data_IF_014286271351
#
_entry.id   IF_014286271351
#
_cell.length_a   1.000
_cell.length_b   1.000
_cell.length_c   1.000
_cell.angle_alpha   90.00
_cell.angle_beta   90.00
_cell.angle_gamma   90.00
#
_symmetry.space_group_name_H-M   'P 1'
#
loop_
_entity.id
_entity.type
_entity.pdbx_description
1 polymer ?
#
# COMPACT_ATOMS: atom_id res chain seq x y z
N UNK A 1 -0.88 -16.90 66.15
CA UNK A 1 -0.92 -16.40 64.97
C UNK A 1 -1.59 -14.78 64.11
N UNK A 2 -0.87 -14.32 64.86
CA UNK A 2 -1.66 -12.37 64.12
C UNK A 2 -1.24 -12.18 62.87
N UNK A 3 -3.02 -11.84 62.35
CA UNK A 3 -3.76 -12.09 60.81
C UNK A 3 -4.16 -10.57 60.44
N UNK A 4 -2.37 -9.68 60.15
CA UNK A 4 -2.35 -8.70 59.51
C UNK A 4 -3.52 -8.28 58.45
N UNK A 5 -4.65 -7.59 58.55
CA UNK A 5 -5.80 -7.34 58.36
C UNK A 5 -4.78 -6.16 56.82
N UNK A 6 -5.32 -6.77 55.39
CA UNK A 6 -5.05 -5.95 54.51
C UNK A 6 -5.74 -4.52 54.58
N UNK A 7 -5.37 -3.16 54.50
CA UNK A 7 -6.57 -2.18 54.34
C UNK A 7 -6.59 -2.33 52.71
N UNK A 8 -7.65 -2.75 52.12
CA UNK A 8 -8.42 -2.40 51.00
C UNK A 8 -9.03 -0.65 50.93
N UNK A 9 -8.07 0.41 50.79
CA UNK A 9 -8.65 1.39 50.14
C UNK A 9 -8.97 1.47 48.71
N UNK A 10 -10.30 1.31 48.87
CA UNK A 10 -11.07 1.20 46.85
C UNK A 10 -11.11 2.59 46.58
N UNK A 11 -11.53 2.87 45.41
CA UNK A 11 -11.11 3.58 44.50
C UNK A 11 -12.52 4.64 44.91
N UNK A 12 -12.26 6.17 44.86
CA UNK A 12 -13.36 6.41 45.24
C UNK A 12 -14.15 7.15 43.78
N UNK A 13 -15.62 6.66 43.72
CA UNK A 13 -16.46 7.88 42.73
C UNK A 13 -15.93 9.05 42.31
N UNK A 14 -15.20 9.86 42.75
CA UNK A 14 -14.99 11.18 42.73
C UNK A 14 -13.69 11.31 41.68
N UNK A 15 -12.60 10.59 42.50
CA UNK A 15 -11.44 10.00 42.25
C UNK A 15 -11.63 9.45 40.79
N UNK A 16 -12.61 8.91 40.13
CA UNK A 16 -12.82 8.05 39.28
C UNK A 16 -13.48 9.56 38.12
N UNK A 17 -14.50 10.30 38.39
CA UNK A 17 -15.01 11.32 37.88
C UNK A 17 -13.91 12.58 37.14
N UNK A 18 -13.12 12.66 38.15
CA UNK A 18 -12.09 13.88 37.50
C UNK A 18 -11.01 13.28 36.78
N UNK A 19 -10.76 12.01 36.92
CA UNK A 19 -9.94 11.30 35.76
C UNK A 19 -10.50 11.37 34.09
N UNK A 20 -11.50 10.57 34.17
CA UNK A 20 -12.48 10.81 33.06
C UNK A 20 -12.92 12.13 31.96
N UNK A 21 -12.72 13.21 33.63
CA UNK A 21 -13.22 14.92 32.68
C UNK A 21 -11.87 15.20 32.26
N UNK A 22 -10.55 14.72 32.48
CA UNK A 22 -9.36 14.87 32.08
C UNK A 22 -9.14 14.27 31.07
N UNK A 23 -9.41 13.26 31.00
CA UNK A 23 -9.31 12.10 29.38
C UNK A 23 -10.21 13.18 28.21
N UNK A 24 -11.49 13.51 28.61
CA UNK A 24 -12.04 13.70 27.65
C UNK A 24 -11.74 15.17 27.28
N UNK A 25 -11.03 16.04 28.16
CA UNK A 25 -10.50 17.27 27.70
C UNK A 25 -9.44 16.72 26.48
N UNK A 26 -8.21 15.82 26.98
CA UNK A 26 -7.40 15.67 26.26
C UNK A 26 -7.75 14.78 24.75
N UNK A 27 -8.43 14.08 24.85
CA UNK A 27 -9.24 13.38 23.56
C UNK A 27 -9.40 14.50 22.28
N UNK A 28 -10.27 14.65 23.45
CA UNK A 28 -11.09 16.30 22.00
C UNK A 28 -9.77 16.89 21.07
N UNK A 29 -8.76 17.16 21.76
CA UNK A 29 -7.58 17.98 21.16
C UNK A 29 -6.25 16.40 20.27
N UNK A 30 -6.55 15.45 21.21
CA UNK A 30 -5.59 14.35 20.47
C UNK A 30 -6.13 13.55 19.07
N UNK A 31 -7.44 13.51 19.24
CA UNK A 31 -7.84 12.66 18.60
C UNK A 31 -7.77 13.52 16.48
N UNK A 32 -8.05 14.62 16.41
CA UNK A 32 -7.95 15.67 14.90
C UNK A 32 -6.33 15.55 14.85
N UNK A 33 -5.67 15.79 15.95
CA UNK A 33 -4.07 15.37 15.86
C UNK A 33 -3.65 14.28 14.64
N UNK A 34 -4.22 13.13 15.63
CA UNK A 34 -3.77 11.93 15.09
C UNK A 34 -4.16 11.60 14.08
N UNK A 35 -5.79 12.02 13.79
CA UNK A 35 -5.97 11.49 11.78
C UNK A 35 -5.72 12.24 11.06
N UNK A 36 -4.93 13.35 11.57
CA UNK A 36 -4.32 14.29 10.12
C UNK A 36 -2.49 13.69 10.03
N UNK A 37 -2.18 12.89 11.12
CA UNK A 37 -0.45 12.36 11.14
C UNK A 37 -0.85 11.04 10.78
N UNK A 38 -2.20 10.12 10.45
CA UNK A 38 -2.14 9.33 10.17
C UNK A 38 -2.34 9.60 8.74
N UNK A 39 -3.12 10.74 8.11
CA UNK A 39 -3.17 11.03 6.69
C UNK A 39 -2.08 11.70 6.31
N UNK A 40 -0.89 11.83 6.40
CA UNK A 40 0.18 12.23 6.42
C UNK A 40 1.14 11.17 6.36
N UNK A 41 1.46 10.33 7.11
CA UNK A 41 1.88 8.87 6.75
C UNK A 41 1.57 7.81 5.91
N UNK A 42 0.08 7.91 5.41
CA UNK A 42 -0.25 7.41 3.58
C UNK A 42 0.00 8.57 2.94
N UNK A 43 0.05 9.38 2.87
CA UNK A 43 0.89 10.30 1.88
C UNK A 43 2.03 10.21 1.64
N UNK A 44 3.31 9.54 2.82
CA UNK A 44 4.05 9.32 2.76
C UNK A 44 4.58 8.37 1.97
N UNK A 45 4.02 7.08 2.75
CA UNK A 45 4.33 5.76 2.19
C UNK A 45 3.44 5.54 0.39
N UNK A 46 2.60 6.55 0.05
CA UNK A 46 2.17 6.53 -1.84
C UNK A 46 3.41 7.45 -2.04
N UNK A 47 4.21 8.37 -1.56
CA UNK A 47 4.82 8.93 -2.35
C UNK A 47 6.34 7.92 -2.33
N UNK A 48 6.67 7.45 -1.75
CA UNK A 48 7.63 6.18 -1.54
C UNK A 48 7.40 5.05 -2.29
N UNK A 49 5.80 4.75 -2.83
CA UNK A 49 5.28 3.66 -3.74
C UNK A 49 6.15 4.04 -4.94
N UNK A 50 5.30 5.45 -5.23
CA UNK A 50 5.51 5.72 -6.35
C UNK A 50 6.77 6.19 -6.56
N UNK A 51 7.87 6.02 -5.96
CA UNK A 51 9.33 6.00 -5.89
C UNK A 51 9.69 4.90 -6.62
N UNK A 52 9.53 3.61 -6.22
CA UNK A 52 9.34 2.46 -5.81
C UNK A 52 9.17 2.34 -7.90
N UNK A 53 8.01 2.49 -8.11
CA UNK A 53 7.49 2.32 -10.04
C UNK A 53 8.41 3.16 -10.64
N UNK A 54 8.78 4.22 -10.28
CA UNK A 54 9.65 5.48 -11.30
C UNK A 54 10.60 4.88 -11.12
N UNK A 55 11.52 4.10 -10.33
CA UNK A 55 12.68 3.41 -10.23
C UNK A 55 12.52 2.52 -11.23
N UNK A 56 11.70 1.39 -11.03
CA UNK A 56 11.57 0.36 -11.47
C UNK A 56 11.46 0.93 -13.19
N UNK A 57 10.61 1.89 -13.78
CA UNK A 57 10.55 2.31 -14.92
C UNK A 57 12.19 2.74 -15.66
N UNK A 58 13.00 3.45 -14.45
CA UNK A 58 13.93 4.03 -15.45
C UNK A 58 14.70 2.73 -15.33
N UNK A 59 15.04 1.89 -14.69
CA UNK A 59 15.50 0.82 -14.96
C UNK A 59 15.21 0.01 -16.42
N UNK A 60 13.87 0.10 -16.60
CA UNK A 60 13.08 -0.92 -17.89
C UNK A 60 13.83 0.07 -19.19
N UNK A 61 13.96 1.52 -18.96
CA UNK A 61 14.15 2.25 -19.76
C UNK A 61 15.57 2.33 -19.89
N UNK A 62 16.84 1.75 -18.72
CA UNK A 62 18.21 1.46 -19.67
C UNK A 62 18.12 0.53 -20.50
N UNK A 63 17.19 -0.50 -20.01
CA UNK A 63 17.71 -1.75 -20.28
C UNK A 63 16.77 -1.89 -21.96
N UNK A 64 15.80 -1.26 -22.49
CA UNK A 64 15.14 -1.68 -23.21
C UNK A 64 14.93 -0.82 -24.02
N UNK A 65 15.87 0.89 -23.76
CA UNK A 65 15.72 1.80 -24.36
C UNK A 65 14.57 2.39 -24.67
N UNK A 66 13.71 2.34 -24.38
CA UNK A 66 12.00 2.73 -24.73
C UNK A 66 10.93 2.67 -23.39
N UNK A 67 9.84 3.42 -23.04
CA UNK A 67 9.17 3.26 -22.27
C UNK A 67 7.96 2.56 -23.08
N UNK A 68 7.15 1.89 -22.01
CA UNK A 68 5.97 0.90 -22.59
C UNK A 68 4.75 2.26 -23.38
N UNK A 69 4.43 1.69 -24.14
CA UNK A 69 3.73 2.84 -25.05
C UNK A 69 1.81 2.38 -24.60
N UNK A 70 1.61 1.04 -24.28
CA UNK A 70 0.08 0.68 -23.48
C UNK A 70 0.25 0.82 -21.97
N UNK A 71 -0.66 2.05 -21.82
CA UNK A 71 -1.26 1.52 -20.88
C UNK A 71 -2.52 1.34 -20.55
N UNK A 72 -2.41 -0.22 -20.35
CA UNK A 72 -3.02 -1.09 -20.12
C UNK A 72 -3.55 -2.30 -20.60
N UNK A 73 -2.55 -2.89 -20.76
CA UNK A 73 -2.46 -4.27 -21.34
C UNK A 73 -2.94 -4.82 -19.46
N UNK A 74 -3.92 -5.48 -19.53
CA UNK A 74 -4.46 -6.35 -18.77
C UNK A 74 -4.05 -7.94 -19.00
N UNK A 75 -2.77 -8.02 -18.30
CA UNK A 75 -2.68 -10.11 -17.81
C UNK A 75 -3.69 -10.20 -17.08
N UNK A 76 -3.80 -11.45 -16.90
CA UNK A 76 -5.05 -11.91 -16.02
C UNK A 76 -4.85 -11.56 -14.66
N UNK A 77 -4.02 -10.63 -14.13
CA UNK A 77 -3.61 -10.19 -12.79
C UNK A 77 -3.59 -8.61 -13.18
N UNK A 78 -3.82 -7.92 -14.39
CA UNK A 78 -4.20 -6.42 -14.58
C UNK A 78 -2.57 -5.77 -14.38
N UNK A 79 -2.03 -6.53 -13.50
CA UNK A 79 -0.31 -5.79 -14.00
C UNK A 79 0.36 -5.16 -15.37
N UNK A 80 0.91 -3.91 -15.26
CA UNK A 80 1.45 -3.05 -16.25
C UNK A 80 2.82 -3.88 -16.12
N UNK A 81 3.14 -3.80 -17.21
CA UNK A 81 4.50 -4.55 -18.03
C UNK A 81 5.33 -4.38 -17.32
N UNK A 82 5.73 -3.68 -15.76
CA UNK A 82 6.65 -3.51 -15.27
C UNK A 82 7.22 -4.98 -14.55
N UNK A 83 5.51 -5.58 -14.16
CA UNK A 83 5.68 -6.69 -13.53
C UNK A 83 5.89 -8.11 -14.48
N UNK A 84 6.14 -8.09 -15.61
CA UNK A 84 5.97 -9.29 -16.08
C UNK A 84 7.50 -9.52 -17.48
N UNK A 85 7.70 -10.32 -17.67
CA UNK A 85 8.60 -10.30 -18.98
C UNK A 85 7.61 -11.21 -20.00
N UNK A 86 7.37 -10.67 -21.36
CA UNK A 86 6.99 -11.25 -22.72
C UNK A 86 7.86 -12.28 -22.50
N UNK A 87 7.32 -13.51 -23.49
CA UNK A 87 7.15 -14.81 -23.19
C UNK A 87 8.07 -14.84 -25.33
N UNK A 88 7.45 -14.00 -25.78
CA UNK A 88 8.15 -13.84 -27.55
C UNK A 88 8.08 -12.30 -27.48
N UNK A 89 9.03 -11.98 -28.81
CA UNK A 89 9.02 -10.64 -29.15
C UNK A 89 8.21 -10.00 -29.61
N UNK A 90 6.99 -10.59 -30.23
CA UNK A 90 5.53 -10.29 -30.71
C UNK A 90 4.70 -9.45 -29.49
N UNK A 91 4.85 -10.14 -28.63
CA UNK A 91 4.05 -9.95 -27.41
C UNK A 91 5.07 -8.79 -27.03
N UNK A 92 6.19 -8.78 -27.10
CA UNK A 92 6.87 -7.22 -26.56
C UNK A 92 6.72 -6.16 -27.72
N UNK A 93 6.53 -6.63 -28.99
CA UNK A 93 6.20 -5.23 -29.66
C UNK A 93 4.72 -4.75 -29.57
N UNK A 94 3.89 -5.73 -28.37
CA UNK A 94 2.59 -4.94 -28.71
C UNK A 94 2.59 -4.13 -26.82
N UNK A 95 3.55 -3.72 -26.29
CA UNK A 95 3.91 -3.23 -25.37
C UNK A 95 5.10 -1.88 -24.96
N UNK A 96 5.79 -2.14 -26.29
CA UNK A 96 6.80 -1.42 -26.54
C UNK A 96 7.20 -0.58 -28.19
N UNK A 97 7.72 0.42 -28.20
CA UNK A 97 7.67 0.45 -29.51
C UNK A 97 8.46 -0.01 -30.49
N UNK A 98 8.59 -0.33 -31.73
CA UNK A 98 9.77 -1.10 -32.71
C UNK A 98 11.12 -0.39 -32.73
N UNK A 99 12.14 -1.08 -32.28
CA UNK A 99 13.60 -0.75 -32.47
C UNK A 99 14.02 -0.90 -31.11
N UNK A 100 13.22 -1.72 -30.07
CA UNK A 100 13.49 -2.44 -28.98
C UNK A 100 13.42 -3.70 -28.46
N UNK A 101 13.93 -4.85 -28.64
CA UNK A 101 14.41 -6.04 -28.02
C UNK A 101 14.01 -6.67 -26.67
N UNK A 102 13.13 -8.04 -27.00
CA UNK A 102 13.34 -8.67 -25.59
C UNK A 102 14.52 -9.35 -25.04
N UNK A 103 15.35 -9.26 -26.17
CA UNK A 103 16.64 -9.80 -25.74
C UNK A 103 17.24 -8.74 -24.45
N UNK A 104 17.20 -7.61 -24.70
CA UNK A 104 17.59 -6.33 -23.80
C UNK A 104 16.80 -6.66 -22.52
N UNK A 105 15.84 -7.22 -22.21
CA UNK A 105 14.70 -7.29 -21.11
C UNK A 105 16.03 -8.21 -19.48
N UNK A 106 16.09 -7.32 -18.61
CA UNK A 106 17.13 -8.09 -17.82
C UNK A 106 16.32 -8.21 -16.87
N UNK A 107 14.92 -8.48 -16.54
CA UNK A 107 14.01 -9.25 -15.32
C UNK A 107 12.85 -8.38 -15.22
N UNK A 108 11.74 -8.86 -14.29
CA UNK A 108 10.80 -8.16 -14.04
C UNK A 108 11.30 -6.92 -13.41
N UNK A 109 10.74 -5.39 -13.58
CA UNK A 109 11.47 -4.62 -13.27
C UNK A 109 10.79 -4.59 -11.55
N UNK A 110 9.76 -4.39 -12.02
CA UNK A 110 8.85 -5.03 -10.02
C UNK A 110 8.85 -6.45 -9.72
N UNK A 111 8.83 -6.82 -8.48
CA UNK A 111 8.71 -8.16 -8.21
C UNK A 111 7.01 -8.64 -7.47
N UNK A 112 6.62 -7.02 -6.90
CA UNK A 112 4.91 -7.30 -6.67
C UNK A 112 5.10 -5.62 -6.71
N UNK A 113 3.26 -5.08 -6.85
CA UNK A 113 2.85 -3.86 -6.38
C UNK A 113 3.15 -3.47 -5.37
N UNK A 114 3.28 -2.23 -4.77
CA UNK A 114 3.40 -1.71 -3.90
C UNK A 114 2.14 -1.84 -3.21
N UNK A 115 2.09 -2.40 -2.33
CA UNK A 115 0.56 -2.17 -1.34
C UNK A 115 0.19 -1.49 -0.72
N UNK A 116 -0.82 -0.13 -1.98
CA UNK A 116 -1.16 1.06 -0.93
C UNK A 116 -1.63 1.03 0.24
N UNK A 117 -1.83 2.40 1.19
CA UNK A 117 -1.97 2.53 1.94
C UNK A 117 -3.09 1.75 2.82
N UNK A 118 -3.25 1.41 3.65
CA UNK A 118 -4.09 0.98 4.56
C UNK A 118 -5.13 0.99 4.54
N UNK A 119 -5.98 -0.09 3.87
CA UNK A 119 -7.49 0.25 3.25
C UNK A 119 -7.72 1.30 2.46
N UNK A 120 -7.20 1.16 1.20
CA UNK A 120 -7.41 0.96 0.12
C UNK A 120 -7.44 -0.14 -1.27
N UNK A 121 -8.24 -0.19 -1.77
CA UNK A 121 -8.40 -1.33 -2.66
C UNK A 121 -8.28 -0.98 -4.34
N UNK A 122 -7.32 -1.88 -4.61
CA UNK A 122 -7.28 -1.80 -5.93
C UNK A 122 -8.15 -1.98 -7.04
N UNK A 123 -8.54 -1.20 -7.96
CA UNK A 123 -9.72 -1.24 -9.02
C UNK A 123 -10.00 -2.51 -9.38
N UNK A 124 -8.43 -3.14 -9.77
CA UNK A 124 -8.51 -5.03 -9.85
C UNK A 124 -8.77 -6.14 -9.28
N UNK A 125 -8.48 -5.76 -8.06
CA UNK A 125 -8.49 -6.49 -6.55
C UNK A 125 -10.32 -6.88 -6.97
N UNK A 126 -11.24 -5.64 -6.38
CA UNK A 126 -12.66 -5.63 -6.91
C UNK A 126 -13.26 -6.50 -7.91
N UNK A 127 -12.24 -6.57 -9.17
CA UNK A 127 -13.05 -7.19 -10.16
C UNK A 127 -12.74 -8.50 -10.29
N UNK A 128 -11.44 -9.00 -9.43
CA UNK A 128 -11.38 -10.04 -9.48
C UNK A 128 -12.21 -10.84 -8.58
N UNK A 129 -12.22 -10.55 -7.30
CA UNK A 129 -13.39 -11.02 -6.17
C UNK A 129 -15.16 -10.81 -6.62
N UNK A 130 -15.51 -10.08 -7.53
CA UNK A 130 -16.69 -10.35 -8.25
C UNK A 130 -16.65 -11.65 -9.39
N UNK A 131 -15.56 -11.37 -9.95
CA UNK A 131 -15.77 -13.22 -11.01
C UNK A 131 -16.01 -13.94 -10.39
N UNK A 132 -15.14 -14.41 -9.01
CA UNK A 132 -15.42 -15.82 -8.37
C UNK A 132 -16.07 -15.60 -7.24
N UNK A 133 -17.46 -15.02 -7.25
CA UNK A 133 -18.52 -15.48 -6.44
C UNK A 133 -19.72 -16.09 -7.27
N UNK A 134 -19.41 -16.88 -8.68
CA UNK A 134 -20.74 -17.55 -9.56
C UNK A 134 -20.30 -18.66 -10.23
N UNK A 135 -19.93 -19.83 -8.82
CA UNK A 135 -20.25 -21.23 -8.73
C UNK A 135 -20.75 -21.69 -7.20
#
# INVERSE_FOLDING_TARGET
MTRKRRSNRGFTLVELMIVVVILLILSAIAIPIYLNYVDDARRSQAAADMKIVAGSLSKMYTDVGAAPIKTGGTTPCGDPVLSFKPSNQAEFDTYFPAGSSLADWKGPYLNTWPEGPKGWKRVDEDRYQRGIRVL
#
